data_IF_996729513719
#
_entry.id   IF_996729513719
#
_cell.length_a   1.000
_cell.length_b   1.000
_cell.length_c   1.000
_cell.angle_alpha   90.00
_cell.angle_beta   90.00
_cell.angle_gamma   90.00
#
_symmetry.space_group_name_H-M   'P 1'
#
loop_
_entity.id
_entity.type
_entity.pdbx_description
1 polymer ?
#
# COMPACT_ATOMS: atom_id res chain seq x y z
N UNK A 1 -16.79 -3.70 -19.21
CA UNK A 1 -16.17 -2.85 -18.03
C UNK A 1 -16.87 -1.77 -17.75
N UNK A 2 -16.79 -1.72 -16.34
CA UNK A 2 -17.38 -0.55 -15.41
C UNK A 2 -16.66 0.74 -15.59
N UNK A 3 -16.76 1.77 -15.44
CA UNK A 3 -15.89 2.97 -15.48
C UNK A 3 -15.10 2.48 -14.36
N UNK A 4 -14.91 2.18 -13.04
CA UNK A 4 -14.02 2.07 -12.26
C UNK A 4 -13.15 1.09 -12.02
N UNK A 5 -13.32 0.53 -13.24
CA UNK A 5 -12.17 -0.59 -13.66
C UNK A 5 -11.28 -0.48 -14.91
N UNK A 6 -11.36 0.77 -15.31
CA UNK A 6 -10.45 1.06 -16.58
C UNK A 6 -9.89 2.25 -15.64
N UNK A 7 -9.72 2.75 -14.43
CA UNK A 7 -8.81 3.61 -13.82
C UNK A 7 -7.02 2.68 -13.76
N UNK A 8 -6.86 4.13 -14.69
CA UNK A 8 -4.94 3.76 -15.01
C UNK A 8 -4.52 3.97 -13.23
N UNK A 9 -3.21 3.31 -13.88
CA UNK A 9 -1.99 2.79 -12.85
C UNK A 9 -1.50 4.48 -12.95
N UNK A 10 -0.99 5.91 -11.84
CA UNK A 10 0.16 6.40 -11.64
C UNK A 10 1.18 6.37 -12.35
N UNK A 11 2.12 6.85 -13.55
CA UNK A 11 2.95 6.85 -14.05
C UNK A 11 4.47 6.36 -13.47
N UNK A 12 4.18 7.04 -12.65
CA UNK A 12 5.34 7.27 -11.42
C UNK A 12 5.83 5.69 -10.90
N UNK A 13 4.50 5.10 -10.08
CA UNK A 13 4.20 3.97 -9.61
C UNK A 13 4.94 2.72 -10.41
N UNK A 14 4.07 2.69 -11.46
CA UNK A 14 4.79 1.98 -12.79
C UNK A 14 6.24 2.43 -13.32
N UNK A 15 6.92 3.55 -13.26
CA UNK A 15 8.18 3.68 -13.53
C UNK A 15 9.30 2.82 -12.38
N UNK A 16 9.08 2.74 -10.87
CA UNK A 16 9.51 2.47 -10.00
C UNK A 16 9.57 0.81 -10.12
N UNK A 17 8.60 0.31 -10.86
CA UNK A 17 8.96 -1.37 -10.81
C UNK A 17 9.65 -1.52 -12.25
N UNK A 18 8.68 -0.73 -13.02
CA UNK A 18 9.58 -1.29 -14.75
C UNK A 18 11.12 -0.93 -14.53
N UNK A 19 11.77 -0.01 -13.71
CA UNK A 19 13.00 0.27 -13.91
C UNK A 19 13.85 -1.09 -12.97
N UNK A 20 13.17 -2.13 -12.12
CA UNK A 20 13.25 -3.05 -11.64
C UNK A 20 12.89 -4.66 -12.25
N UNK A 21 11.95 -4.34 -12.98
CA UNK A 21 11.47 -5.67 -13.48
C UNK A 21 11.33 -6.05 -15.52
N UNK A 22 11.94 -4.48 -16.05
CA UNK A 22 11.89 -4.03 -17.27
C UNK A 22 10.87 -4.77 -18.20
N UNK A 23 9.22 -4.78 -17.53
CA UNK A 23 7.97 -5.10 -17.64
C UNK A 23 8.45 -4.85 -19.66
N UNK A 24 7.92 -6.59 -20.42
CA UNK A 24 7.35 -6.18 -21.58
C UNK A 24 6.08 -6.16 -21.98
N UNK A 25 5.16 -6.67 -21.13
CA UNK A 25 3.61 -6.36 -21.34
C UNK A 25 3.05 -5.79 -20.32
N UNK A 26 1.37 -4.76 -20.95
CA UNK A 26 0.75 -4.43 -19.79
C UNK A 26 -0.22 -5.51 -19.85
N UNK A 27 -0.09 -6.40 -18.76
CA UNK A 27 -1.22 -7.36 -19.00
C UNK A 27 -2.88 -7.46 -18.49
N UNK A 28 -3.34 -6.15 -18.63
CA UNK A 28 -4.33 -6.09 -18.33
C UNK A 28 -4.55 -4.41 -18.42
N UNK A 29 -4.91 -3.70 -19.73
CA UNK A 29 -4.84 -2.70 -20.02
C UNK A 29 -5.83 -2.05 -20.90
N UNK A 30 -6.08 -1.01 -21.86
CA UNK A 30 -6.95 -0.55 -22.62
C UNK A 30 -5.75 0.34 -23.59
N UNK A 31 -6.41 0.69 -24.51
CA UNK A 31 -5.46 1.62 -25.53
C UNK A 31 -5.16 3.10 -24.87
N UNK A 32 -6.04 3.18 -24.00
CA UNK A 32 -5.91 5.02 -23.16
C UNK A 32 -5.20 4.65 -21.78
N UNK A 33 -4.98 3.43 -21.65
CA UNK A 33 -4.64 3.55 -20.10
C UNK A 33 -3.30 2.52 -19.93
N UNK A 34 -3.06 2.29 -20.49
CA UNK A 34 -1.38 1.16 -20.97
C UNK A 34 -0.30 1.88 -20.75
N UNK A 35 0.59 1.07 -19.65
CA UNK A 35 1.91 1.64 -19.77
C UNK A 35 2.82 1.19 -20.39
N UNK A 36 2.83 -0.02 -21.01
CA UNK A 36 3.56 -0.58 -22.67
C UNK A 36 3.31 -0.42 -23.78
N UNK A 37 4.39 -0.30 -24.46
CA UNK A 37 3.88 0.11 -25.59
C UNK A 37 3.37 -1.49 -26.03
N UNK A 38 3.29 -2.77 -25.70
CA UNK A 38 2.80 -4.09 -25.89
C UNK A 38 1.78 -4.27 -24.87
N UNK A 39 0.77 -4.24 -24.95
CA UNK A 39 -0.56 -4.33 -24.05
C UNK A 39 -1.59 -5.68 -24.36
N UNK A 40 -2.53 -6.01 -23.71
CA UNK A 40 -3.41 -6.66 -23.74
C UNK A 40 -4.74 -6.23 -23.22
N UNK A 41 -5.82 -5.86 -24.23
CA UNK A 41 -6.85 -5.23 -23.95
C UNK A 41 -7.93 -6.33 -23.33
N UNK A 42 -9.28 -5.69 -22.99
CA UNK A 42 -10.46 -6.71 -22.42
C UNK A 42 -10.85 -6.81 -23.88
N UNK A 43 -10.89 -6.70 -24.93
CA UNK A 43 -11.27 -7.83 -26.10
C UNK A 43 -10.33 -8.85 -26.60
N UNK A 44 -9.07 -8.63 -26.17
CA UNK A 44 -7.96 -9.51 -26.41
C UNK A 44 -8.15 -10.91 -25.11
N UNK A 45 -8.67 -10.21 -24.25
CA UNK A 45 -8.74 -11.41 -22.63
C UNK A 45 -7.64 -11.81 -22.59
N UNK A 46 -6.98 -11.58 -21.20
CA UNK A 46 -5.64 -11.74 -20.87
C UNK A 46 -5.56 -13.54 -20.43
N UNK A 47 -6.75 -13.76 -20.06
CA UNK A 47 -6.81 -15.20 -19.93
C UNK A 47 -7.00 -16.19 -20.72
N UNK A 48 -6.46 -15.62 -21.90
CA UNK A 48 -6.74 -16.86 -22.71
C UNK A 48 -5.66 -16.35 -23.93
N UNK A 49 -5.21 -14.94 -24.53
CA UNK A 49 -3.97 -14.43 -24.92
C UNK A 49 -2.76 -15.15 -24.31
N UNK A 50 -1.89 -15.22 -25.93
CA UNK A 50 -0.59 -15.96 -25.60
C UNK A 50 0.29 -14.28 -25.06
N UNK A 51 0.93 -14.80 -24.12
CA UNK A 51 1.97 -13.16 -23.54
C UNK A 51 3.00 -13.41 -23.99
N UNK A 52 3.96 -14.46 -24.45
CA UNK A 52 4.89 -14.49 -25.40
C UNK A 52 4.69 -13.77 -26.62
N UNK A 53 3.79 -14.03 -27.09
CA UNK A 53 2.97 -13.72 -28.58
C UNK A 53 2.48 -12.43 -28.43
N UNK A 54 1.96 -12.05 -27.15
CA UNK A 54 1.57 -10.39 -27.37
C UNK A 54 2.81 -9.59 -26.83
N UNK A 55 3.86 -10.14 -26.21
CA UNK A 55 5.37 -9.11 -25.66
C UNK A 55 6.54 -9.01 -26.49
N UNK A 56 5.98 -10.34 -27.75
CA UNK A 56 7.46 -10.37 -28.52
C UNK A 56 6.97 -10.65 -29.61
N UNK A 57 5.74 -10.49 -30.07
CA UNK A 57 5.32 -10.94 -31.45
C UNK A 57 5.68 -9.82 -32.79
N UNK A 58 6.57 -10.20 -33.58
CA UNK A 58 7.04 -9.15 -34.86
C UNK A 58 6.27 -9.96 -35.91
N UNK A 59 5.10 -8.74 -36.14
CA UNK A 59 4.18 -8.73 -37.75
C UNK A 59 4.77 -10.25 -38.62
N UNK A 60 3.79 -11.32 -38.37
CA UNK A 60 4.44 -12.01 -39.33
C UNK A 60 5.24 -13.20 -39.05
N UNK A 61 6.08 -13.24 -37.73
CA UNK A 61 7.19 -14.23 -37.05
C UNK A 61 6.24 -15.50 -36.02
N UNK A 62 5.61 -16.38 -35.46
CA UNK A 62 5.73 -17.19 -34.37
C UNK A 62 6.94 -17.03 -33.76
N UNK A 63 7.09 -16.98 -32.51
CA UNK A 63 7.74 -17.39 -31.61
C UNK A 63 7.64 -18.84 -31.20
N UNK A 64 9.19 -19.03 -31.64
CA UNK A 64 9.30 -20.75 -31.84
C UNK A 64 9.94 -20.94 -30.14
N UNK A 65 9.35 -21.81 -29.21
CA UNK A 65 9.92 -21.98 -27.91
C UNK A 65 11.45 -21.83 -27.38
N UNK A 66 12.15 -22.47 -28.45
CA UNK A 66 13.54 -22.11 -28.78
C UNK A 66 14.18 -21.01 -28.52
N UNK A 67 13.70 -20.02 -28.82
CA UNK A 67 13.70 -18.58 -29.04
C UNK A 67 14.28 -18.46 -27.63
N UNK A 68 16.13 -17.40 -27.39
CA UNK A 68 16.77 -17.26 -26.46
C UNK A 68 16.01 -16.34 -25.09
N UNK A 69 14.72 -15.42 -25.90
CA UNK A 69 14.24 -15.33 -24.89
C UNK A 69 13.22 -16.21 -24.00
N UNK A 70 12.92 -17.07 -24.85
CA UNK A 70 11.74 -18.00 -23.52
C UNK A 70 12.80 -18.33 -22.61
N UNK A 71 13.92 -18.74 -22.64
CA UNK A 71 14.80 -19.13 -21.58
C UNK A 71 14.91 -18.07 -20.52
N UNK A 72 14.99 -16.71 -20.64
CA UNK A 72 15.11 -15.47 -19.81
C UNK A 72 13.45 -15.06 -19.12
N UNK A 73 13.68 -15.17 -18.01
CA UNK A 73 12.27 -14.85 -17.10
C UNK A 73 11.77 -13.91 -17.72
N UNK A 74 10.53 -13.56 -18.01
CA UNK A 74 10.13 -12.04 -18.47
C UNK A 74 9.28 -11.86 -17.53
N UNK A 75 9.09 -10.17 -17.33
CA UNK A 75 7.52 -9.65 -16.25
C UNK A 75 7.05 -8.89 -17.77
N UNK A 76 5.42 -9.34 -16.79
CA UNK A 76 4.04 -7.68 -16.95
C UNK A 76 3.97 -7.16 -16.21
N UNK A 77 3.53 -6.38 -16.35
CA UNK A 77 2.93 -5.38 -15.51
C UNK A 77 1.29 -5.75 -15.67
N UNK A 78 0.51 -5.25 -14.19
CA UNK A 78 -0.84 -5.81 -14.47
C UNK A 78 -1.67 -4.99 -12.93
N UNK A 79 -2.44 -4.16 -13.72
CA UNK A 79 -3.10 -3.46 -12.96
C UNK A 79 -4.73 -3.92 -13.15
N UNK A 80 -5.61 -5.10 -12.69
CA UNK A 80 -6.25 -5.34 -12.96
C UNK A 80 -7.98 -4.24 -12.73
N UNK A 81 -9.03 -5.43 -13.64
CA UNK A 81 -10.24 -4.64 -12.95
C UNK A 81 -10.41 -5.28 -11.51
N UNK A 82 -10.58 -4.33 -10.56
CA UNK A 82 -10.50 -4.61 -9.20
C UNK A 82 -12.27 -5.40 -8.66
N UNK A 83 -13.28 -5.42 -9.49
CA UNK A 83 -14.19 -5.83 -8.98
C UNK A 83 -14.34 -7.57 -9.59
N UNK A 84 -13.62 -8.16 -9.67
CA UNK A 84 -12.87 -9.54 -10.25
C UNK A 84 -11.89 -9.88 -9.95
N UNK A 85 -10.72 -9.73 -8.96
CA UNK A 85 -9.79 -9.87 -8.94
C UNK A 85 -8.81 -11.38 -9.15
N UNK A 86 -9.81 -12.34 -8.73
CA UNK A 86 -9.21 -13.88 -8.84
C UNK A 86 -8.97 -14.82 -10.34
N UNK A 87 -9.87 -14.39 -11.44
CA UNK A 87 -9.03 -15.02 -12.40
C UNK A 87 -7.53 -14.26 -13.25
N UNK A 88 -7.83 -13.08 -12.74
CA UNK A 88 -6.17 -12.25 -12.45
C UNK A 88 -5.44 -12.75 -11.68
N UNK A 89 -5.23 -13.55 -10.55
CA UNK A 89 -4.24 -14.48 -10.12
C UNK A 89 -4.33 -15.59 -10.67
N UNK A 90 -5.25 -16.54 -10.81
CA UNK A 90 -4.60 -17.78 -11.56
C UNK A 90 -4.09 -17.58 -13.30
N UNK A 91 -4.26 -16.17 -13.86
CA UNK A 91 -3.79 -15.91 -15.11
C UNK A 91 -2.08 -15.51 -14.57
N UNK A 92 -1.80 -14.98 -13.77
CA UNK A 92 -0.21 -14.83 -12.97
C UNK A 92 0.20 -15.95 -13.06
N UNK A 93 -0.31 -17.01 -12.11
CA UNK A 93 0.21 -18.19 -11.72
C UNK A 93 0.36 -19.01 -13.25
N UNK A 94 -0.67 -19.21 -14.16
CA UNK A 94 -0.32 -19.84 -15.17
C UNK A 94 0.64 -19.50 -15.65
N UNK A 95 1.08 -18.00 -16.04
CA UNK A 95 2.17 -17.71 -16.66
C UNK A 95 3.85 -17.56 -16.05
N UNK A 96 3.38 -17.55 -14.72
CA UNK A 96 4.67 -17.73 -14.35
C UNK A 96 5.06 -19.13 -14.00
N UNK A 97 4.54 -20.26 -14.15
CA UNK A 97 5.07 -21.46 -14.64
C UNK A 97 5.77 -21.45 -15.70
N UNK A 98 5.16 -20.82 -17.01
CA UNK A 98 5.56 -20.55 -18.06
C UNK A 98 6.84 -19.80 -18.45
N UNK A 99 7.58 -18.50 -17.77
CA UNK A 99 8.53 -17.86 -17.78
C UNK A 99 8.26 -16.75 -18.02
N UNK A 100 6.81 -15.97 -17.17
CA UNK A 100 6.48 -15.00 -17.59
C UNK A 100 5.90 -14.61 -15.99
N UNK A 101 6.57 -14.02 -15.49
CA UNK A 101 6.22 -13.37 -13.77
C UNK A 101 5.30 -12.59 -14.27
N UNK A 102 4.86 -11.39 -13.08
CA UNK A 102 4.19 -10.29 -12.75
C UNK A 102 4.50 -9.65 -11.85
N UNK A 103 4.26 -8.35 -12.05
CA UNK A 103 3.75 -7.08 -11.00
C UNK A 103 2.93 -7.08 -11.08
N UNK A 104 1.81 -7.35 -10.19
CA UNK A 104 0.30 -7.02 -10.07
C UNK A 104 -0.12 -6.30 -8.45
N UNK A 105 -0.65 -5.08 -9.40
CA UNK A 105 -0.86 -3.76 -8.45
C UNK A 105 -2.51 -4.32 -8.51
N UNK A 106 -3.08 -4.13 -6.95
CA UNK A 106 -3.93 -4.41 -6.16
C UNK A 106 -4.33 -3.81 -4.91
N UNK A 107 -6.33 -3.79 -4.37
CA UNK A 107 -6.38 -3.24 -3.14
C UNK A 107 -5.47 -4.00 -2.04
N UNK A 108 -4.96 -3.57 -0.80
CA UNK A 108 -4.86 -3.81 0.08
C UNK A 108 -5.74 -4.88 1.17
N UNK A 109 -6.43 -6.26 0.37
CA UNK A 109 -7.58 -6.52 1.07
C UNK A 109 -6.79 -8.40 1.13
N UNK A 110 -6.69 -8.83 2.51
CA UNK A 110 -5.91 -9.72 3.27
C UNK A 110 -6.74 -10.62 3.23
N UNK A 111 -8.12 -10.64 3.70
CA UNK A 111 -8.92 -11.65 4.63
C UNK A 111 -9.75 -12.28 3.11
N UNK A 112 -9.37 -12.19 1.92
CA UNK A 112 -10.49 -12.60 0.78
C UNK A 112 -9.49 -14.06 -0.06
N UNK A 113 -10.26 -14.81 -0.40
CA UNK A 113 -9.86 -16.04 -1.15
C UNK A 113 -8.42 -15.43 -2.64
N UNK A 114 -9.22 -14.99 -3.22
CA UNK A 114 -7.63 -14.06 -3.95
C UNK A 114 -6.37 -13.71 -3.69
N UNK A 115 -6.82 -13.38 -2.21
CA UNK A 115 -5.67 -12.68 -1.77
C UNK A 115 -4.68 -14.52 -1.03
N UNK A 116 -5.58 -14.72 -0.41
CA UNK A 116 -5.20 -16.59 -0.14
C UNK A 116 -4.25 -16.96 -1.03
N UNK A 117 -4.88 -17.32 -2.42
CA UNK A 117 -4.23 -17.83 -3.33
C UNK A 117 -2.98 -17.34 -3.83
N UNK A 118 -3.31 -15.84 -4.05
CA UNK A 118 -1.72 -15.17 -4.68
C UNK A 118 -0.45 -15.59 -3.36
N UNK A 119 -0.94 -15.68 -2.27
CA UNK A 119 0.42 -16.04 -1.41
C UNK A 119 0.80 -17.17 -1.59
N UNK A 120 -0.07 -17.75 -2.03
CA UNK A 120 0.17 -19.59 -1.79
C UNK A 120 1.40 -19.49 -3.34
N UNK A 121 1.42 -18.88 -4.14
CA UNK A 121 2.32 -18.85 -5.32
C UNK A 121 3.28 -17.76 -5.54
N UNK A 122 2.78 -16.08 -4.84
CA UNK A 122 4.12 -15.15 -5.17
C UNK A 122 5.32 -15.28 -4.68
N UNK A 123 6.13 -15.02 -4.97
CA UNK A 123 7.36 -14.56 -4.02
C UNK A 123 7.60 -12.92 -3.21
N UNK A 124 6.98 -12.20 -3.69
CA UNK A 124 7.12 -11.15 -2.35
C UNK A 124 5.35 -10.18 -2.71
N UNK A 125 5.19 -9.58 -1.45
CA UNK A 125 4.38 -8.81 -1.43
C UNK A 125 4.78 -7.33 -1.04
N UNK A 126 4.44 -6.52 -1.64
CA UNK A 126 4.79 -5.09 -1.10
C UNK A 126 3.61 -4.31 -0.70
N UNK A 127 3.62 -3.88 0.55
CA UNK A 127 2.43 -3.54 1.14
C UNK A 127 2.81 -1.90 1.13
N UNK A 128 2.09 -0.77 0.81
CA UNK A 128 2.21 0.59 0.38
C UNK A 128 1.55 1.30 2.07
N UNK A 129 3.00 1.81 1.80
CA UNK A 129 3.08 2.36 3.85
C UNK A 129 2.29 4.18 3.17
N UNK A 130 2.39 5.00 4.65
CA UNK A 130 2.53 5.83 4.14
C UNK A 130 4.02 6.47 4.16
N UNK A 131 4.54 7.63 3.54
CA UNK A 131 6.05 8.30 3.40
C UNK A 131 6.35 9.13 4.43
N UNK A 132 7.40 8.82 4.86
CA UNK A 132 8.18 9.67 5.69
C UNK A 132 7.92 11.55 6.28
N UNK A 133 7.00 11.63 5.51
CA UNK A 133 6.64 13.32 5.76
C UNK A 133 5.87 13.48 6.15
N UNK A 134 4.74 12.70 7.74
CA UNK A 134 3.89 12.85 8.06
C UNK A 134 2.48 13.18 7.10
N UNK A 135 2.65 13.29 5.47
CA UNK A 135 1.59 14.16 4.98
C UNK A 135 1.37 12.43 4.31
N UNK A 136 0.11 11.78 5.50
CA UNK A 136 -0.73 10.05 5.02
C UNK A 136 -1.44 10.07 3.86
N UNK A 137 -1.45 9.65 2.92
CA UNK A 137 -2.62 9.47 1.80
C UNK A 137 -2.25 8.13 0.88
N UNK A 138 -3.05 7.51 0.30
CA UNK A 138 -3.27 6.25 -0.75
C UNK A 138 -2.58 6.71 -2.16
N UNK A 139 -2.32 5.65 -2.72
CA UNK A 139 -2.08 6.17 -4.13
C UNK A 139 -3.57 6.95 -5.21
N UNK A 140 -3.42 7.87 -5.77
CA UNK A 140 -4.65 8.33 -6.24
C UNK A 140 -4.11 7.57 -7.77
N UNK A 141 -5.13 6.63 -8.44
CA UNK A 141 -5.33 6.16 -9.55
C UNK A 141 -5.85 7.27 -10.61
N UNK A 142 -5.69 7.17 -11.91
CA UNK A 142 -5.85 7.88 -13.02
C UNK A 142 -7.38 8.10 -13.63
N UNK A 143 -8.16 8.85 -13.35
CA UNK A 143 -9.65 8.46 -13.80
C UNK A 143 -9.27 8.55 -15.24
N UNK A 144 -10.21 7.76 -15.58
CA UNK A 144 -10.55 7.68 -17.10
C UNK A 144 -10.80 8.49 -18.19
N UNK A 145 -11.87 9.16 -17.47
CA UNK A 145 -12.62 10.39 -18.00
C UNK A 145 -11.71 11.74 -18.38
N UNK A 146 -11.08 11.84 -16.99
CA UNK A 146 -10.72 13.16 -16.87
C UNK A 146 -9.13 13.06 -16.94
N UNK A 147 -8.66 11.99 -16.81
CA UNK A 147 -6.90 11.37 -17.20
C UNK A 147 -6.06 13.07 -15.90
N UNK A 148 -6.82 12.69 -14.72
CA UNK A 148 -6.27 13.29 -13.72
C UNK A 148 -6.38 12.22 -12.20
N UNK A 149 -5.60 12.00 -11.33
CA UNK A 149 -5.69 11.72 -10.06
C UNK A 149 -6.66 11.54 -9.66
N UNK A 150 -7.34 10.62 -9.46
CA UNK A 150 -8.52 10.90 -8.60
C UNK A 150 -8.71 10.84 -7.25
N UNK A 151 -9.72 11.10 -6.65
CA UNK A 151 -9.61 11.98 -5.38
C UNK A 151 -10.68 10.53 -4.31
N UNK A 152 -10.52 10.15 -3.04
CA UNK A 152 -11.46 9.45 -2.84
C UNK A 152 -10.78 8.05 -2.59
N UNK A 153 -10.02 7.39 -2.90
CA UNK A 153 -9.63 6.29 -3.04
C UNK A 153 -9.57 6.12 -1.54
N UNK A 154 -10.04 5.04 -1.12
CA UNK A 154 -10.39 4.73 0.36
C UNK A 154 -9.41 3.71 0.95
N UNK A 155 -9.16 2.34 -0.16
CA UNK A 155 -8.28 1.30 0.15
C UNK A 155 -6.85 1.27 0.05
N UNK A 156 -5.75 0.72 0.93
CA UNK A 156 -4.40 0.82 0.65
C UNK A 156 -4.24 0.17 -0.56
N UNK A 157 -3.30 0.24 -1.08
CA UNK A 157 -2.77 -0.61 -2.24
C UNK A 157 -1.59 -1.92 -1.83
N UNK A 158 -1.28 -2.84 -2.45
CA UNK A 158 -0.32 -3.37 -2.09
C UNK A 158 0.49 -3.97 -3.88
N UNK A 159 1.22 -4.82 -3.92
CA UNK A 159 1.91 -5.48 -5.16
C UNK A 159 2.03 -6.62 -5.01
N UNK A 160 1.80 -7.83 -5.94
CA UNK A 160 1.99 -9.21 -5.73
C UNK A 160 3.03 -9.61 -7.06
N UNK A 161 4.13 -10.14 -6.29
CA UNK A 161 5.16 -10.69 -7.12
C UNK A 161 5.15 -11.72 -7.77
N UNK A 162 4.89 -12.19 -8.86
CA UNK A 162 5.06 -13.36 -9.38
C UNK A 162 6.46 -13.73 -10.22
N UNK A 163 7.06 -14.02 -9.35
CA UNK A 163 8.92 -14.43 -10.17
C UNK A 163 8.65 -15.47 -11.42
N UNK A 164 8.64 -15.36 -12.51
CA UNK A 164 9.03 -15.84 -13.72
C UNK A 164 9.75 -17.35 -12.93
N UNK A 165 9.14 -18.85 -13.51
CA UNK A 165 9.44 -20.19 -12.96
C UNK A 165 9.65 -20.25 -11.29
N UNK A 166 8.53 -19.40 -10.78
CA UNK A 166 9.10 -19.48 -9.54
C UNK A 166 7.88 -20.47 -8.93
N UNK A 167 8.11 -21.05 -7.76
CA UNK A 167 7.29 -22.02 -6.98
C UNK A 167 6.51 -21.74 -5.66
N UNK A 168 5.54 -22.05 -5.77
CA UNK A 168 4.74 -22.13 -4.11
C UNK A 168 5.75 -21.69 -3.13
N UNK A 169 5.70 -21.22 -2.46
CA UNK A 169 6.79 -20.43 -1.30
C UNK A 169 5.64 -19.53 -0.20
N UNK A 170 6.35 -19.59 1.12
CA UNK A 170 6.17 -18.20 1.65
C UNK A 170 6.63 -16.63 1.41
N UNK A 171 5.43 -16.27 0.40
CA UNK A 171 6.40 -14.95 0.34
C UNK A 171 7.07 -14.37 1.13
N UNK A 172 8.00 -13.34 0.85
CA UNK A 172 8.79 -12.26 1.41
C UNK A 172 7.79 -11.07 1.28
N UNK A 173 7.69 -10.26 2.73
CA UNK A 173 6.94 -8.93 2.98
C UNK A 173 7.66 -7.80 3.05
N UNK A 174 7.23 -7.06 2.38
CA UNK A 174 8.40 -5.52 2.27
C UNK A 174 7.55 -4.77 2.27
N UNK A 175 8.06 -3.04 3.20
CA UNK A 175 6.79 -2.29 3.34
C UNK A 175 7.44 -1.32 1.95
N UNK A 176 6.86 -0.57 0.95
CA UNK A 176 7.24 0.38 0.22
C UNK A 176 6.69 1.74 0.31
N UNK A 177 7.35 2.54 1.02
CA UNK A 177 6.53 4.04 1.23
C UNK A 177 6.07 5.07 -0.24
N UNK A 178 4.68 5.39 0.12
CA UNK A 178 4.23 5.73 -1.28
C UNK A 178 5.28 6.88 -2.25
N UNK A 179 6.20 7.40 -0.78
CA UNK A 179 6.71 8.81 -1.86
C UNK A 179 7.67 8.21 -2.46
N UNK A 180 8.02 7.05 -1.73
CA UNK A 180 9.30 6.28 -2.84
C UNK A 180 8.46 6.30 -4.12
N UNK A 181 8.00 5.40 -4.53
CA UNK A 181 7.10 5.37 -5.65
C UNK A 181 6.75 6.48 -6.50
N UNK A 182 6.16 7.44 -6.15
CA UNK A 182 5.92 8.72 -6.36
C UNK A 182 7.56 9.33 -7.06
N UNK A 183 8.48 9.22 -6.11
CA UNK A 183 9.44 9.84 -6.56
C UNK A 183 10.03 9.49 -7.54
N UNK A 184 10.07 7.99 -7.97
CA UNK A 184 10.25 7.58 -9.23
C UNK A 184 10.18 8.08 -10.46
N UNK A 185 9.90 9.26 -10.25
CA UNK A 185 9.92 9.78 -12.19
C UNK A 185 11.34 10.67 -12.07
N UNK A 186 12.12 11.45 -10.86
CA UNK A 186 13.17 12.22 -10.97
C UNK A 186 14.47 11.04 -11.17
N UNK A 187 15.14 11.17 -11.94
CA UNK A 187 16.32 10.56 -12.15
C UNK A 187 15.88 9.69 -13.67
N UNK A 188 16.70 10.22 -14.43
CA UNK A 188 17.43 9.84 -16.04
C UNK A 188 16.58 9.81 -17.11
N UNK A 189 17.02 10.75 -18.21
CA UNK A 189 17.00 10.29 -19.18
C UNK A 189 15.97 10.63 -20.09
N UNK A 190 15.81 11.06 -21.45
CA UNK A 190 14.27 11.21 -22.09
C UNK A 190 13.76 10.47 -23.02
N UNK A 191 12.64 9.96 -22.45
CA UNK A 191 12.07 8.99 -23.45
C UNK A 191 11.80 10.16 -25.04
N UNK A 192 11.81 9.77 -25.87
CA UNK A 192 11.35 10.82 -27.67
C UNK A 192 9.86 10.94 -27.20
N UNK A 193 10.20 12.42 -26.61
CA UNK A 193 8.28 12.93 -27.16
C UNK A 193 9.26 14.53 -27.58
N UNK A 194 9.07 14.31 -28.76
CA UNK A 194 9.14 15.75 -29.22
C UNK A 194 8.13 17.26 -28.83
N UNK A 195 8.63 18.36 -28.50
CA UNK A 195 8.64 19.72 -27.39
C UNK A 195 7.45 20.02 -27.81
N UNK A 196 6.36 20.86 -27.02
CA UNK A 196 6.22 22.42 -27.36
C UNK A 196 6.11 22.91 -26.02
N UNK A 197 7.11 24.09 -25.52
CA UNK A 197 6.92 25.04 -24.85
C UNK A 197 5.87 25.65 -24.78
N UNK A 198 5.16 26.86 -24.05
CA UNK A 198 5.12 27.10 -22.87
C UNK A 198 3.80 28.30 -21.92
N UNK A 199 3.56 28.14 -20.73
CA UNK A 199 3.43 29.43 -20.16
C UNK A 199 3.40 29.19 -18.56
N UNK A 200 3.53 30.14 -18.10
CA UNK A 200 3.55 30.00 -16.43
C UNK A 200 2.13 30.88 -15.85
N UNK A 201 1.54 31.02 -15.03
CA UNK A 201 2.00 31.56 -13.76
C UNK A 201 0.74 31.27 -12.39
N UNK A 202 1.71 31.46 -11.60
CA UNK A 202 1.15 32.38 -10.01
C UNK A 202 0.17 31.43 -9.05
N UNK A 203 0.67 31.15 -7.58
CA UNK A 203 0.59 30.53 -6.59
C UNK A 203 -0.86 31.81 -6.48
N UNK A 204 -1.58 31.10 -5.32
CA UNK A 204 -2.68 31.61 -4.26
C UNK A 204 -2.69 30.82 -2.93
N UNK A 205 -2.37 31.40 -2.02
CA UNK A 205 -2.26 30.05 -0.95
C UNK A 205 -3.44 30.39 -0.64
N UNK A 206 -4.40 29.43 0.01
CA UNK A 206 -5.05 29.42 0.73
C UNK A 206 -5.29 28.46 2.07
N UNK A 207 -5.06 29.09 3.37
CA UNK A 207 -4.81 28.56 3.93
C UNK A 207 -5.99 26.92 4.77
N UNK A 208 -5.82 26.00 4.72
CA UNK A 208 -6.68 25.01 4.18
C UNK A 208 -7.17 24.47 6.07
N UNK A 209 -8.00 23.46 6.24
CA UNK A 209 -8.73 24.14 7.17
C UNK A 209 -7.90 22.98 8.06
N UNK A 210 -7.42 22.01 7.97
CA UNK A 210 -6.57 21.29 8.14
C UNK A 210 -5.17 22.02 9.39
N UNK A 211 -4.86 22.86 8.72
CA UNK A 211 -3.65 23.68 10.31
C UNK A 211 -4.34 24.16 11.18
N UNK A 212 -5.67 24.03 10.86
CA UNK A 212 -6.92 24.51 12.21
C UNK A 212 -6.93 23.38 13.13
N UNK A 213 -6.94 22.16 12.64
CA UNK A 213 -6.83 20.67 13.17
C UNK A 213 -5.70 20.25 13.73
N UNK A 214 -4.75 20.90 13.46
CA UNK A 214 -3.19 20.24 13.36
C UNK A 214 -2.92 20.96 14.82
N UNK A 215 -3.55 22.14 15.33
CA UNK A 215 -3.46 22.83 16.12
C UNK A 215 -3.86 21.87 17.31
N UNK A 216 -5.17 21.44 17.35
CA UNK A 216 -5.94 20.84 18.75
C UNK A 216 -5.32 19.18 19.01
N UNK A 217 -4.33 19.88 19.98
CA UNK A 217 -3.53 19.20 20.57
C UNK A 217 -4.44 18.24 21.76
N UNK A 218 -5.65 18.30 21.68
CA UNK A 218 -6.40 17.49 22.36
C UNK A 218 -7.72 16.49 22.05
N UNK A 219 -7.02 15.82 20.63
CA UNK A 219 -7.60 14.73 20.30
C UNK A 219 -6.53 13.81 19.69
N UNK A 220 -5.97 13.11 21.03
CA UNK A 220 -5.65 11.24 20.72
C UNK A 220 -6.91 10.13 21.23
N UNK A 221 -7.62 10.21 20.12
CA UNK A 221 -7.88 8.79 20.61
C UNK A 221 -7.27 7.52 20.50
N UNK A 222 -6.55 7.36 21.32
CA UNK A 222 -5.23 6.45 21.83
C UNK A 222 -6.37 4.76 22.49
N UNK A 223 -6.02 3.96 21.79
CA UNK A 223 -6.88 2.85 22.05
C UNK A 223 -5.65 2.02 22.60
N UNK A 224 -6.13 1.59 24.48
CA UNK A 224 -4.86 0.89 25.17
C UNK A 224 -5.11 -0.51 24.92
N UNK A 225 -4.26 -1.58 25.00
CA UNK A 225 -4.39 -2.56 25.42
C UNK A 225 -5.12 -3.16 26.59
N UNK A 226 -6.29 -3.98 26.58
CA UNK A 226 -7.20 -4.26 27.62
C UNK A 226 -6.25 -4.65 29.30
N UNK A 227 -5.55 -5.46 29.10
CA UNK A 227 -4.12 -5.60 30.22
C UNK A 227 -3.60 -3.95 30.64
N UNK A 228 -3.38 -2.78 29.62
CA UNK A 228 -3.32 -1.99 30.41
C UNK A 228 -4.54 -1.03 31.17
N UNK A 229 -5.57 -1.17 30.45
CA UNK A 229 -6.52 -0.51 30.53
C UNK A 229 -6.96 -1.17 31.98
N UNK A 230 -7.08 -2.57 32.51
CA UNK A 230 -7.16 -3.08 33.73
C UNK A 230 -6.05 -2.61 35.01
N UNK A 231 -4.87 -2.44 34.65
CA UNK A 231 -3.35 -2.07 35.62
C UNK A 231 -3.93 -0.73 35.65
N UNK A 232 -4.25 0.54 34.65
CA UNK A 232 -5.04 2.08 35.07
C UNK A 232 -6.10 1.88 35.93
N UNK A 233 -7.23 0.87 35.84
CA UNK A 233 -8.78 0.75 36.29
C UNK A 233 -7.85 0.80 38.06
N UNK A 234 -7.11 -0.59 38.43
CA UNK A 234 -6.89 -0.98 39.49
C UNK A 234 -6.09 -0.21 40.31
N UNK A 235 -5.30 1.00 39.70
CA UNK A 235 -4.29 2.29 40.37
C UNK A 235 -5.42 2.97 40.97
N UNK A 236 -6.70 3.31 39.95
CA UNK A 236 -7.25 4.43 40.57
C UNK A 236 -8.33 3.94 41.28
N UNK A 237 -8.67 2.46 41.35
CA UNK A 237 -9.52 2.22 42.61
C UNK A 237 -8.39 1.83 43.81
N UNK A 238 -7.04 1.51 43.85
CA UNK A 238 -6.51 1.23 45.32
C UNK A 238 -6.33 3.25 45.70
N UNK A 239 -6.20 3.87 44.75
CA UNK A 239 -6.16 5.55 45.24
C UNK A 239 -7.32 6.26 45.29
N UNK A 240 -7.97 5.39 45.71
CA UNK A 240 -9.30 5.78 45.50
C UNK A 240 -10.76 7.28 44.74
N UNK A 241 -9.79 7.21 43.75
CA UNK A 241 -9.97 8.27 42.72
C UNK A 241 -11.26 7.67 41.98
N UNK A 242 -12.72 8.11 41.97
CA UNK A 242 -13.75 7.88 41.25
C UNK A 242 -14.22 8.25 40.62
N UNK A 243 -13.99 9.73 39.57
CA UNK A 243 -13.54 10.46 38.15
C UNK A 243 -12.16 10.64 38.10
N UNK A 244 -12.11 10.27 36.71
CA UNK A 244 -10.97 10.16 36.11
C UNK A 244 -10.80 10.94 34.85
N UNK A 245 -10.10 12.31 34.74
CA UNK A 245 -10.27 12.80 33.31
C UNK A 245 -9.25 11.91 32.21
N UNK A 246 -9.45 12.27 31.00
CA UNK A 246 -8.85 12.02 29.98
C UNK A 246 -7.19 12.03 29.77
N UNK A 247 -6.98 12.82 30.32
CA UNK A 247 -5.57 13.25 30.33
C UNK A 247 -5.10 12.47 31.36
N UNK A 248 -5.65 12.07 32.45
CA UNK A 248 -5.23 11.41 33.92
C UNK A 248 -4.74 9.87 33.48
N UNK A 249 -5.82 9.29 32.26
CA UNK A 249 -6.36 7.94 31.72
C UNK A 249 -5.34 7.89 30.65
N UNK A 250 -5.04 8.64 30.09
CA UNK A 250 -3.82 8.62 29.25
C UNK A 250 -2.30 8.34 29.84
N UNK A 251 -2.47 9.32 30.64
CA UNK A 251 -1.35 9.63 30.94
C UNK A 251 -0.77 8.13 31.94
N UNK A 252 -1.72 7.65 32.47
CA UNK A 252 -1.65 6.22 33.80
C UNK A 252 -1.31 4.79 32.25
N UNK A 253 -2.03 4.97 31.52
CA UNK A 253 -1.87 4.07 30.73
C UNK A 253 -1.03 4.04 29.22
N UNK A 254 -0.27 5.32 29.42
CA UNK A 254 1.16 5.40 28.85
C UNK A 254 2.46 4.98 29.73
N UNK A 255 2.46 5.19 30.81
CA UNK A 255 3.46 4.90 31.84
C UNK A 255 3.00 2.96 32.36
N UNK A 256 2.13 2.63 32.89
CA UNK A 256 1.75 1.21 32.99
C UNK A 256 2.40 0.47 31.48
N UNK A 257 1.93 0.96 29.88
CA UNK A 257 2.84 -0.08 28.69
C UNK A 257 4.18 0.68 28.98
N UNK A 258 4.53 1.51 29.19
CA UNK A 258 6.41 1.58 28.85
C UNK A 258 6.67 0.49 30.21
N UNK A 259 6.55 0.37 31.54
CA UNK A 259 6.76 -0.73 32.55
C UNK A 259 6.90 -2.01 32.06
N UNK A 260 5.48 -2.57 31.14
CA UNK A 260 4.81 -3.67 30.11
C UNK A 260 6.36 -3.67 29.30
N UNK A 261 6.28 -2.87 28.94
CA UNK A 261 7.19 -3.18 27.14
C UNK A 261 8.54 -3.71 28.03
N UNK A 262 9.18 -2.88 29.14
CA UNK A 262 10.38 -3.20 29.88
C UNK A 262 10.56 -4.43 30.64
N UNK A 263 9.27 -5.29 30.48
CA UNK A 263 9.67 -6.34 31.01
C UNK A 263 9.21 -6.32 32.79
N UNK A 264 8.78 -5.63 33.62
CA UNK A 264 7.95 -5.23 35.04
C UNK A 264 6.62 -6.38 35.10
N UNK A 265 6.76 -7.20 36.14
CA UNK A 265 5.32 -7.43 36.76
C UNK A 265 4.52 -6.91 36.88
N UNK A 266 3.20 -7.11 36.18
CA UNK A 266 2.29 -6.50 36.90
C UNK A 266 1.77 -5.29 38.30
N UNK A 267 1.95 -6.60 38.72
CA UNK A 267 1.95 -6.12 40.65
C UNK A 267 3.06 -4.71 41.06
N UNK A 268 4.06 -5.12 40.15
CA UNK A 268 4.97 -4.10 40.89
C UNK A 268 4.50 -2.80 39.98
N UNK A 269 4.21 -2.76 38.14
CA UNK A 269 3.59 -2.01 38.18
C UNK A 269 3.06 -0.87 38.56
N UNK A 270 1.53 -1.92 39.43
CA UNK A 270 0.53 -1.10 40.01
C UNK A 270 1.09 -0.63 41.04
N UNK A 271 1.83 -1.09 41.98
CA UNK A 271 2.45 -0.28 43.43
C UNK A 271 3.12 0.91 42.82
N UNK A 272 4.16 0.81 41.74
CA UNK A 272 5.08 2.08 41.60
C UNK A 272 3.70 3.00 40.69
N UNK A 273 2.92 2.45 40.21
CA UNK A 273 2.04 3.99 39.62
C UNK A 273 0.90 4.38 41.13
N UNK A 274 0.56 3.66 42.17
CA UNK A 274 0.03 3.93 42.96
C UNK A 274 0.74 5.12 44.05
N UNK A 275 2.42 4.50 44.33
CA UNK A 275 3.11 5.52 44.82
C UNK A 275 3.32 6.70 44.44
N UNK A 276 3.34 6.66 43.03
CA UNK A 276 3.80 8.13 42.39
C UNK A 276 2.66 8.96 42.07
N UNK A 277 1.38 8.50 41.95
CA UNK A 277 0.21 9.35 42.15
C UNK A 277 0.11 10.85 42.90
N UNK A 278 -0.47 11.81 42.53
CA UNK A 278 -0.88 12.74 43.18
C UNK A 278 -1.96 12.26 44.45
N UNK A 279 -1.22 12.45 46.10
CA UNK A 279 -2.02 12.14 46.41
C UNK A 279 -3.19 13.66 47.24
N UNK A 280 -4.26 14.10 46.77
CA UNK A 280 -4.69 15.43 47.02
C UNK A 280 -4.89 15.96 48.47
N UNK A 281 -4.45 16.35 49.11
CA UNK A 281 -4.26 17.23 50.31
C UNK A 281 -5.61 17.50 50.86
N UNK A 282 -5.78 16.61 52.01
CA UNK A 282 -7.49 16.65 52.46
C UNK A 282 -7.28 18.76 52.85
N UNK A 283 -8.07 19.71 52.56
CA UNK A 283 -7.73 21.04 53.42
C UNK A 283 -7.83 20.80 54.79
N UNK A 284 -6.94 21.10 54.96
CA UNK A 284 -7.18 21.25 56.43
C UNK A 284 -8.45 22.19 57.16
N UNK A 285 -9.37 21.80 57.80
CA UNK A 285 -10.79 22.24 57.97
C UNK A 285 -10.07 23.61 59.19
N UNK A 286 -10.65 24.41 59.14
CA UNK A 286 -10.69 25.74 60.15
C UNK A 286 -12.14 25.45 60.84
#
# INVERSE_FOLDING_TARGET
MSIKDSYGTPPAVFKYYHRQYRFKLDAAASDNNHLCRKYITEQQNTHEADWFSAAFAVEGKTLKIDDRKSFIGNYAWMNPPYSDIGPFVETAIKWQAQGFGTVMLVMMDQSVGWFKRAVEHCQEVHLVTSGSGGKGGRLSFIDPETGKPANGNNKGSMFLVFHPFGKPCMPIYKHVERDQLLKGAEGDMPIDTQSSESQSTVEATQLDIEDQIARDITATNSVWPIEVMNIAKEVFERCGITETTEIQLQELCEEANRQRLEGYPTDSIIDDLVMNMPTEKKPCAA
#
